data_IF_557677433983
#
_entry.id   IF_557677433983
#
_cell.length_a   1.000
_cell.length_b   1.000
_cell.length_c   1.000
_cell.angle_alpha   90.00
_cell.angle_beta   90.00
_cell.angle_gamma   90.00
#
_symmetry.space_group_name_H-M   'P 1'
#
loop_
_entity.id
_entity.type
_entity.pdbx_description
1 polymer ?
#
# COMPACT_ATOMS: atom_id res chain seq x y z
N UNK A 1 4.88 0.94 17.77
CA UNK A 1 6.41 1.44 18.66
C UNK A 1 6.81 1.93 17.15
N UNK A 2 7.55 1.65 16.06
CA UNK A 2 7.79 2.10 14.80
C UNK A 2 7.39 3.44 14.38
N UNK A 3 6.58 3.94 14.29
CA UNK A 3 5.12 5.32 13.42
C UNK A 3 5.64 6.44 15.11
N UNK A 4 6.58 5.96 16.42
CA UNK A 4 6.44 6.98 17.39
C UNK A 4 7.97 7.25 16.85
N UNK A 5 8.71 6.97 16.21
CA UNK A 5 10.54 6.81 16.17
C UNK A 5 10.26 7.90 14.38
N UNK A 6 9.50 7.63 13.90
CA UNK A 6 9.74 8.46 12.79
C UNK A 6 9.47 9.80 12.68
N UNK A 7 10.44 10.78 11.92
CA UNK A 7 10.35 12.35 12.21
C UNK A 7 8.90 12.36 11.81
N UNK A 8 8.28 13.45 11.93
CA UNK A 8 6.50 13.70 11.62
C UNK A 8 6.14 13.99 10.53
N UNK A 9 7.48 14.64 9.82
CA UNK A 9 7.23 15.10 8.44
C UNK A 9 7.40 13.82 7.07
N UNK A 10 8.21 12.76 7.95
CA UNK A 10 7.95 11.64 7.08
C UNK A 10 7.04 10.60 7.44
N UNK A 11 6.79 10.68 7.94
CA UNK A 11 5.46 9.63 8.49
C UNK A 11 4.53 9.46 7.29
N UNK A 12 4.06 10.62 6.62
CA UNK A 12 3.04 10.46 5.41
C UNK A 12 3.71 9.87 4.64
N UNK A 13 4.95 9.85 4.30
CA UNK A 13 5.85 9.42 2.85
C UNK A 13 5.93 7.98 3.37
N UNK A 14 6.27 7.59 4.35
CA UNK A 14 6.20 6.47 5.11
C UNK A 14 5.03 5.56 4.81
N UNK A 15 3.84 6.19 5.26
CA UNK A 15 2.52 5.15 5.28
C UNK A 15 2.26 5.16 3.81
N UNK A 16 2.55 6.17 3.05
CA UNK A 16 1.97 6.01 1.50
C UNK A 16 2.78 5.08 0.89
N UNK A 17 3.72 4.53 0.86
CA UNK A 17 4.91 3.67 0.59
C UNK A 17 4.48 2.72 0.81
N UNK A 18 4.00 2.52 2.28
CA UNK A 18 3.49 1.02 2.86
C UNK A 18 2.32 0.80 2.17
N UNK A 19 1.40 1.63 2.29
CA UNK A 19 0.11 1.28 1.69
C UNK A 19 0.34 0.92 0.35
N UNK A 20 1.05 1.42 -0.80
CA UNK A 20 1.41 1.02 -2.46
C UNK A 20 1.83 -0.24 -2.20
N UNK A 21 2.99 -0.80 -1.04
CA UNK A 21 2.90 -2.35 -1.27
C UNK A 21 1.59 -3.54 -0.91
N UNK A 22 1.41 -2.82 0.16
CA UNK A 22 0.02 -3.21 0.99
C UNK A 22 -0.92 -3.70 0.20
N UNK A 23 -1.75 -2.45 -0.37
CA UNK A 23 -3.15 -2.47 -1.04
C UNK A 23 -2.68 -2.80 -2.84
N UNK A 24 -1.33 -3.44 -2.80
CA UNK A 24 -0.87 -3.66 -4.64
C UNK A 24 -1.24 -2.29 -5.62
N UNK A 25 -1.43 -1.34 -4.79
CA UNK A 25 -1.97 -0.46 -5.77
C UNK A 25 -1.23 0.55 -6.49
N UNK A 26 -1.90 1.36 -7.58
CA UNK A 26 -0.74 2.49 -8.76
C UNK A 26 -0.34 3.56 -7.20
N UNK A 27 0.69 4.07 -7.77
CA UNK A 27 1.56 5.29 -7.11
C UNK A 27 -0.01 6.10 -6.99
N UNK A 28 -1.03 6.34 -8.68
CA UNK A 28 -1.35 7.48 -8.36
C UNK A 28 -2.61 6.94 -7.63
N UNK A 29 -3.58 5.83 -7.66
CA UNK A 29 -4.58 5.47 -7.01
C UNK A 29 -3.91 6.02 -5.13
N UNK A 30 -2.93 5.58 -4.86
CA UNK A 30 -2.19 6.13 -3.49
C UNK A 30 -2.32 7.35 -3.47
N UNK A 31 -1.75 8.69 -4.12
CA UNK A 31 -1.49 9.41 -4.01
C UNK A 31 -3.00 10.79 -4.03
N UNK A 32 -3.71 9.78 -4.89
CA UNK A 32 -5.43 10.41 -4.98
C UNK A 32 -5.99 10.50 -4.07
N UNK A 33 -5.81 9.50 -2.73
CA UNK A 33 -6.56 9.39 -1.75
C UNK A 33 -6.81 10.47 -0.71
N UNK A 34 -8.24 10.62 -0.36
CA UNK A 34 -8.63 11.52 0.04
C UNK A 34 -8.97 11.39 1.54
N UNK A 35 -8.71 12.11 2.72
CA UNK A 35 -9.75 11.34 4.07
C UNK A 35 -11.59 10.50 3.91
N UNK A 36 -12.14 10.94 3.03
CA UNK A 36 -13.56 10.13 2.65
C UNK A 36 -13.04 8.59 2.03
N UNK A 37 -12.00 8.69 1.43
CA UNK A 37 -12.05 7.45 0.68
C UNK A 37 -11.25 5.90 1.72
N UNK A 38 -10.67 6.34 3.01
CA UNK A 38 -10.27 5.53 3.47
C UNK A 38 -11.26 5.30 5.39
N UNK A 39 -11.48 3.99 5.41
CA UNK A 39 -12.35 3.70 6.62
C UNK A 39 -11.56 2.58 7.50
N UNK A 40 -11.44 3.47 8.98
CA UNK A 40 -10.80 1.88 9.97
C UNK A 40 -11.77 2.28 11.02
N UNK A 41 -13.07 0.80 10.63
CA UNK A 41 -13.58 0.89 11.56
C UNK A 41 -12.98 -0.33 13.13
N UNK A 42 -13.65 -0.23 14.18
CA UNK A 42 -13.06 -0.88 15.16
C UNK A 42 -12.66 -1.95 15.04
N UNK A 43 -13.16 -2.79 14.48
CA UNK A 43 -13.30 -4.37 14.00
C UNK A 43 -11.95 -4.77 13.63
N UNK A 44 -11.01 -3.95 13.63
CA UNK A 44 -10.02 -3.92 13.18
C UNK A 44 -9.92 -4.01 11.73
N UNK A 45 -10.94 -4.15 10.63
CA UNK A 45 -10.97 -3.88 9.42
C UNK A 45 -10.15 -2.86 8.47
N UNK A 46 -9.53 -2.69 6.98
CA UNK A 46 -9.40 -1.52 6.76
C UNK A 46 -9.76 -1.50 5.14
N UNK A 47 -10.78 -0.41 5.31
CA UNK A 47 -11.35 -0.28 3.79
C UNK A 47 -10.92 0.78 2.84
N UNK A 48 -10.97 0.91 1.81
CA UNK A 48 -10.39 1.97 0.72
C UNK A 48 -11.38 2.06 -0.55
N UNK A 49 -11.60 3.16 -1.17
CA UNK A 49 -11.81 2.77 -2.59
C UNK A 49 -10.73 4.07 -3.55
N UNK A 50 -10.72 3.74 -4.83
CA UNK A 50 -9.92 4.61 -5.29
C UNK A 50 -10.61 4.10 -6.66
N UNK A 51 -10.18 5.07 -7.82
CA UNK A 51 -10.71 4.96 -9.13
C UNK A 51 -10.52 3.90 -9.95
N UNK A 52 -11.19 3.60 -10.42
CA UNK A 52 -10.55 2.41 -11.88
C UNK A 52 -10.46 2.83 -13.21
N UNK A 53 -8.67 2.79 -12.89
CA UNK A 53 -8.23 3.64 -14.24
C UNK A 53 -8.11 2.40 -15.67
N UNK A 54 -8.76 0.62 -15.38
CA UNK A 54 -8.64 0.33 -16.64
C UNK A 54 -9.67 -0.04 -17.19
N UNK A 55 -10.85 0.50 -17.00
CA UNK A 55 -12.29 0.33 -17.79
C UNK A 55 -12.48 1.97 -18.14
N UNK A 56 -12.96 2.00 -19.24
CA UNK A 56 -13.08 3.64 -20.01
C UNK A 56 -13.94 4.27 -19.48
N UNK A 57 -15.12 3.91 -18.94
CA UNK A 57 -16.10 4.93 -18.04
C UNK A 57 -15.02 5.42 -16.23
N UNK A 58 -14.52 6.73 -16.57
CA UNK A 58 -13.96 7.49 -15.83
C UNK A 58 -14.36 7.50 -14.23
N UNK A 59 -15.68 7.28 -14.18
CA UNK A 59 -16.38 7.37 -12.68
C UNK A 59 -16.49 6.26 -12.08
N UNK A 60 -15.86 4.59 -12.26
CA UNK A 60 -15.94 3.26 -11.81
C UNK A 60 -15.09 3.46 -10.59
N UNK A 61 -15.73 2.72 -9.47
CA UNK A 61 -15.28 2.93 -8.73
C UNK A 61 -14.51 1.66 -7.76
N UNK A 62 -13.15 1.13 -7.47
CA UNK A 62 -12.92 -0.24 -6.37
C UNK A 62 -12.98 -0.14 -5.23
N UNK A 63 -13.90 -0.25 -4.69
CA UNK A 63 -13.79 -0.52 -3.08
C UNK A 63 -13.10 -1.75 -3.06
N UNK A 64 -12.47 -1.83 -1.54
CA UNK A 64 -12.02 -3.25 -1.11
C UNK A 64 -11.88 -3.14 0.48
N UNK A 65 -12.23 -3.86 1.06
CA UNK A 65 -12.17 -4.15 2.85
C UNK A 65 -11.19 -5.67 3.07
N UNK A 66 -9.68 -5.12 3.68
CA UNK A 66 -8.65 -6.09 4.32
C UNK A 66 -9.54 -6.24 5.39
N UNK A 67 -9.61 -7.89 5.72
CA UNK A 67 -9.72 -8.90 6.91
C UNK A 67 -8.90 -7.62 7.96
N UNK A 68 -9.29 -7.99 9.37
CA UNK A 68 -8.55 -7.64 10.49
C UNK A 68 -6.90 -8.55 10.35
N UNK A 69 -5.86 -8.05 10.77
CA UNK A 69 -4.97 -8.76 10.65
C UNK A 69 -4.96 -9.74 12.09
N UNK A 70 -4.79 -11.04 11.89
CA UNK A 70 -4.91 -12.20 13.11
C UNK A 70 -3.66 -11.77 14.49
N UNK A 71 -3.42 -10.88 14.21
CA UNK A 71 -2.69 -9.94 15.67
C UNK A 71 -2.52 -9.27 14.98
N UNK A 72 -3.56 -8.29 15.79
CA UNK A 72 -4.06 -6.95 15.89
C UNK A 72 -2.81 -6.12 16.90
N UNK A 73 -2.04 -6.59 17.70
CA UNK A 73 -1.23 -5.62 18.19
C UNK A 73 -0.26 -5.51 17.05
N UNK A 74 0.31 -5.63 16.16
CA UNK A 74 1.59 -5.69 15.29
C UNK A 74 0.87 -5.37 13.61
N UNK A 75 -0.17 -5.00 13.29
CA UNK A 75 -0.95 -4.15 12.13
C UNK A 75 -0.42 -3.07 12.10
N UNK A 76 1.25 -2.81 11.42
CA UNK A 76 2.06 -1.79 11.60
C UNK A 76 1.42 -0.81 9.99
N UNK A 77 0.73 -1.33 9.11
CA UNK A 77 0.28 -0.38 7.85
C UNK A 77 -0.93 0.35 8.56
N UNK A 78 -1.56 -0.75 9.14
CA UNK A 78 -2.71 0.19 9.56
C UNK A 78 -2.60 0.77 11.15
N UNK A 79 -1.94 0.79 11.83
CA UNK A 79 -1.28 1.77 12.90
C UNK A 79 -0.81 3.12 12.23
N UNK A 80 0.07 2.88 10.98
CA UNK A 80 0.81 4.56 10.50
C UNK A 80 -0.36 4.82 9.61
N UNK A 81 -1.63 4.42 9.16
CA UNK A 81 -2.60 4.72 8.82
C UNK A 81 -3.88 5.37 9.60
N UNK A 82 -3.52 4.86 10.88
CA UNK A 82 -5.11 5.16 11.58
C UNK A 82 -3.95 6.67 12.83
N UNK A 83 -3.06 6.71 12.44
CA UNK A 83 -2.45 7.70 12.99
C UNK A 83 -2.38 8.78 12.09
N UNK A 84 -1.73 8.87 10.81
CA UNK A 84 -2.21 9.87 9.75
C UNK A 84 -3.73 10.34 9.73
N UNK A 85 -4.53 9.62 10.38
CA UNK A 85 -6.09 9.74 9.93
C UNK A 85 -6.45 10.45 11.47
N UNK A 86 -5.57 10.58 12.34
CA UNK A 86 -6.09 10.85 13.71
C UNK A 86 -5.71 12.12 13.68
N UNK A 87 -4.23 12.25 13.36
CA UNK A 87 -3.32 13.59 13.07
C UNK A 87 -4.31 14.62 11.90
N UNK A 88 -4.56 14.19 11.00
CA UNK A 88 -5.52 15.02 9.62
C UNK A 88 -7.03 15.91 10.33
N UNK A 89 -7.29 14.43 11.07
CA UNK A 89 -8.98 14.73 11.87
C UNK A 89 -8.61 16.05 13.11
N UNK A 90 -7.54 15.87 13.78
CA UNK A 90 -6.94 16.61 15.01
C UNK A 90 -6.83 18.01 14.54
N UNK A 91 -6.44 17.97 13.08
CA UNK A 91 -6.04 19.19 12.42
C UNK A 91 -7.45 20.12 11.57
N UNK A 92 -8.32 19.67 11.67
CA UNK A 92 -9.71 19.43 11.25
C UNK A 92 -9.64 19.47 9.85
N UNK A 93 -9.11 18.50 9.31
CA UNK A 93 -9.09 17.79 8.03
C UNK A 93 -10.43 17.83 7.23
N UNK A 94 -10.72 18.29 6.03
CA UNK A 94 -11.96 17.87 5.87
C UNK A 94 -12.13 16.36 4.68
N UNK A 95 -13.31 15.85 4.39
CA UNK A 95 -13.42 14.12 3.98
C UNK A 95 -12.45 14.72 1.92
N UNK A 96 -12.44 15.95 1.67
CA UNK A 96 -11.78 16.09 0.60
C UNK A 96 -9.75 16.27 1.10
N UNK A 97 -9.43 16.26 2.09
CA UNK A 97 -8.40 17.04 2.13
C UNK A 97 -7.51 15.34 1.63
N UNK A 98 -6.52 15.59 0.65
CA UNK A 98 -5.81 14.62 0.89
C UNK A 98 -5.05 13.94 1.57
N UNK A 99 -4.55 12.52 1.51
CA UNK A 99 -3.65 12.01 2.26
C UNK A 99 -2.26 12.55 2.86
N UNK A 100 -1.57 12.27 1.81
CA UNK A 100 -0.09 12.13 1.32
C UNK A 100 0.46 13.90 0.71
N UNK A 101 -0.46 14.12 -0.43
CA UNK A 101 0.56 15.34 -1.10
C UNK A 101 -0.67 15.85 -2.32
N UNK A 102 -0.27 16.89 -2.64
CA UNK A 102 -1.35 17.50 -3.59
C UNK A 102 -0.77 17.17 -4.97
N UNK A 103 -0.03 16.45 -5.18
CA UNK A 103 0.49 16.22 -6.52
C UNK A 103 -0.48 16.01 -7.12
N UNK A 104 -0.17 16.49 -9.11
CA UNK A 104 -0.90 16.62 -9.77
C UNK A 104 -0.95 14.75 -10.40
N UNK A 105 -1.62 13.55 -10.52
CA UNK A 105 -1.54 12.58 -11.46
C UNK A 105 -0.17 12.09 -12.00
N UNK A 106 0.08 13.05 -12.92
CA UNK A 106 1.01 12.78 -13.84
C UNK A 106 2.24 12.60 -12.80
N UNK A 107 2.47 13.29 -11.92
CA UNK A 107 3.75 13.50 -11.10
C UNK A 107 3.82 12.45 -10.02
N UNK A 108 2.64 11.65 -9.59
CA UNK A 108 2.21 10.64 -8.26
C UNK A 108 3.51 9.29 -8.31
N UNK A 109 3.81 9.16 -9.78
CA UNK A 109 4.80 7.63 -9.63
C UNK A 109 6.28 8.30 -9.17
N UNK A 110 6.49 9.72 -9.76
CA UNK A 110 7.67 10.38 -9.50
C UNK A 110 8.02 10.35 -7.74
N UNK A 111 6.69 11.00 -7.23
CA UNK A 111 6.78 11.54 -5.85
C UNK A 111 6.87 9.70 -4.82
N UNK A 112 6.39 9.16 -5.45
CA UNK A 112 6.25 7.96 -4.85
C UNK A 112 7.77 7.14 -4.55
N UNK A 113 8.68 6.94 -6.09
CA UNK A 113 9.90 6.69 -6.28
C UNK A 113 10.39 7.34 -5.61
N UNK A 114 10.02 8.76 -5.05
CA UNK A 114 11.73 9.78 -4.37
C UNK A 114 11.08 9.07 -3.11
N UNK A 115 9.89 8.47 -2.63
CA UNK A 115 10.04 8.61 -1.05
C UNK A 115 10.52 6.90 -0.71
N UNK A 116 9.99 6.41 -1.29
CA UNK A 116 10.80 4.83 -1.44
C UNK A 116 11.97 4.90 -1.44
N UNK A 117 12.90 5.69 -2.33
CA UNK A 117 14.21 5.59 -2.51
C UNK A 117 14.76 6.33 -1.60
N UNK A 118 14.39 7.39 -1.02
CA UNK A 118 14.98 8.29 0.38
C UNK A 118 15.09 7.45 1.27
N UNK A 119 13.55 6.29 1.68
CA UNK A 119 13.28 5.38 2.75
C UNK A 119 14.63 4.29 2.47
N UNK A 120 14.75 3.95 1.59
CA UNK A 120 15.73 2.41 1.26
C UNK A 120 17.18 2.98 1.74
N UNK A 121 17.67 4.08 0.80
CA UNK A 121 19.20 5.16 1.50
C UNK A 121 19.24 5.04 2.64
N UNK A 122 17.72 5.99 3.85
CA UNK A 122 18.02 5.72 5.29
C UNK A 122 18.23 4.55 5.93
N UNK A 123 17.56 3.18 5.33
CA UNK A 123 17.77 1.70 6.08
C UNK A 123 18.90 1.42 5.74
N UNK A 124 19.99 1.75 4.44
CA UNK A 124 21.29 1.24 4.28
C UNK A 124 20.90 0.32 3.45
N UNK A 125 19.95 0.15 2.45
CA UNK A 125 19.15 -0.89 1.14
C UNK A 125 19.74 -0.75 -0.14
N UNK A 126 20.50 -1.18 -0.37
CA UNK A 126 20.61 -1.39 -1.77
C UNK A 126 20.49 -2.19 -2.60
N UNK A 127 19.63 -1.14 -3.71
CA UNK A 127 18.91 -2.35 -5.19
C UNK A 127 20.39 -2.79 -5.30
N UNK A 128 19.77 -3.95 -5.83
CA UNK A 128 20.32 -5.55 -6.44
C UNK A 128 21.06 -4.75 -7.54
N UNK A 129 21.87 -5.42 -8.31
CA UNK A 129 22.77 -5.15 -8.99
C UNK A 129 21.33 -5.06 -10.96
N UNK A 130 21.73 -4.12 -11.67
CA UNK A 130 21.28 -3.63 -12.51
C UNK A 130 19.37 -3.37 -12.42
N UNK A 131 19.63 -3.25 -11.06
CA UNK A 131 17.55 -2.97 -10.98
C UNK A 131 17.94 -1.16 -10.79
N UNK A 132 16.51 -0.58 -10.37
CA UNK A 132 16.00 0.46 -9.68
C UNK A 132 14.80 0.37 -9.47
N UNK A 133 15.23 0.72 -7.63
CA UNK A 133 13.47 0.64 -7.15
C UNK A 133 12.64 1.97 -7.49
N UNK A 134 11.54 1.45 -7.73
CA UNK A 134 10.56 2.52 -8.33
C UNK A 134 9.44 2.18 -7.33
N UNK A 135 8.46 3.32 -7.97
CA UNK A 135 6.88 2.53 -7.21
C UNK A 135 6.20 1.90 -8.04
N UNK A 136 6.70 1.18 -8.96
CA UNK A 136 6.04 -0.14 -9.45
C UNK A 136 6.23 -1.22 -8.69
N UNK A 137 8.36 -1.52 -8.44
CA UNK A 137 8.50 -2.14 -7.41
C UNK A 137 7.58 -2.04 -6.53
N UNK A 138 6.92 -1.39 -5.34
CA UNK A 138 6.03 -1.26 -4.45
C UNK A 138 4.91 -2.46 -4.73
N UNK A 139 4.08 -1.79 -6.27
CA UNK A 139 3.35 -2.86 -6.56
C UNK A 139 3.40 -4.37 -6.70
N UNK A 140 4.55 -4.36 -7.51
CA UNK A 140 5.09 -5.83 -7.95
C UNK A 140 5.67 -6.67 -6.77
N UNK A 141 6.48 -5.55 -5.55
CA UNK A 141 7.02 -6.69 -4.43
C UNK A 141 6.04 -7.21 -3.46
N UNK A 142 4.72 -6.04 -3.62
CA UNK A 142 3.39 -6.57 -2.81
C UNK A 142 2.93 -7.75 -3.17
N UNK A 143 2.58 -7.96 -4.73
CA UNK A 143 2.16 -9.17 -5.02
C UNK A 143 3.13 -10.57 -5.23
N UNK A 144 4.73 -9.93 -5.42
CA UNK A 144 5.41 -11.00 -5.14
C UNK A 144 5.66 -11.66 -3.69
N UNK A 145 5.56 -10.98 -2.59
CA UNK A 145 5.36 -11.02 -1.38
C UNK A 145 4.29 -11.84 -0.77
N UNK A 146 3.14 -11.74 -1.13
CA UNK A 146 1.54 -12.07 -1.06
C UNK A 146 1.68 -14.05 -1.80
N UNK A 147 2.13 -13.74 -3.02
CA UNK A 147 2.67 -15.12 -3.58
C UNK A 147 3.26 -16.17 -2.35
N UNK A 148 4.82 -15.24 -2.41
CA UNK A 148 5.72 -16.19 -1.22
C UNK A 148 4.84 -16.93 0.07
N UNK A 149 4.18 -15.70 0.66
CA UNK A 149 3.17 -15.94 2.07
C UNK A 149 2.48 -17.37 1.44
N UNK A 150 1.81 -17.37 0.62
CA UNK A 150 1.03 -18.63 0.08
C UNK A 150 -0.31 -18.56 0.08
N UNK A 151 -0.40 -16.96 -0.28
CA UNK A 151 -1.69 -15.76 -0.79
C UNK A 151 -2.75 -16.32 -2.07
N UNK A 152 -3.85 -16.69 -2.08
CA UNK A 152 -4.74 -17.34 -3.17
C UNK A 152 -4.43 -16.33 -4.09
N UNK A 153 -4.10 -16.91 -5.78
CA UNK A 153 -3.61 -15.73 -6.67
C UNK A 153 -4.80 -15.34 -7.27
N UNK A 154 -6.21 -15.61 -6.96
CA UNK A 154 -7.19 -14.71 -7.17
C UNK A 154 -7.41 -13.70 -5.75
N UNK A 155 -6.80 -13.84 -4.94
CA UNK A 155 -7.40 -12.64 -4.00
C UNK A 155 -6.03 -11.72 -4.29
N UNK A 156 -4.86 -12.24 -4.79
CA UNK A 156 -3.84 -10.83 -5.24
C UNK A 156 -4.39 -10.48 -6.72
N UNK A 157 -4.96 -10.95 -7.72
CA UNK A 157 -5.80 -10.40 -8.40
C UNK A 157 -6.58 -9.62 -8.06
N UNK A 158 -7.53 -9.86 -7.39
CA UNK A 158 -8.74 -9.10 -6.93
C UNK A 158 -7.95 -7.29 -5.92
N UNK A 159 -6.76 -7.40 -5.49
CA UNK A 159 -6.28 -6.50 -4.66
C UNK A 159 -5.67 -5.62 -5.80
N UNK A 160 -4.85 -6.05 -7.12
CA UNK A 160 -3.69 -5.68 -7.88
C UNK A 160 -4.86 -4.86 -8.77
N UNK A 161 -6.58 -5.25 -8.82
CA UNK A 161 -7.29 -5.45 -10.03
C UNK A 161 -6.81 -5.49 -11.58
N UNK A 162 -6.12 -6.82 -11.42
CA UNK A 162 -5.60 -7.62 -12.91
C UNK A 162 -5.84 -8.59 -12.98
N UNK A 163 -5.66 -9.00 -13.80
CA UNK A 163 -5.81 -10.71 -14.48
C UNK A 163 -5.03 -11.63 -13.77
N UNK A 164 -5.04 -12.96 -13.82
CA UNK A 164 -4.04 -13.94 -13.03
C UNK A 164 -2.66 -13.96 -13.88
N UNK A 165 -2.99 -13.96 -15.78
CA UNK A 165 -2.18 -14.35 -16.14
C UNK A 165 -1.20 -13.43 -15.90
N UNK A 166 -1.90 -11.97 -16.03
CA UNK A 166 -0.86 -10.67 -15.85
C UNK A 166 -0.20 -10.83 -14.84
N UNK A 167 -0.47 -11.51 -13.68
CA UNK A 167 0.29 -11.61 -11.98
C UNK A 167 1.11 -12.70 -12.40
N UNK A 168 0.82 -13.54 -13.34
CA UNK A 168 1.76 -14.71 -13.64
C UNK A 168 3.53 -14.06 -14.56
N UNK A 169 2.70 -13.53 -15.31
CA UNK A 169 3.59 -12.62 -16.11
C UNK A 169 4.52 -12.28 -16.12
N UNK A 170 3.95 -10.88 -14.96
CA UNK A 170 4.48 -9.25 -14.78
C UNK A 170 4.77 -8.52 -13.81
N UNK A 171 3.57 -9.74 -12.90
CA UNK A 171 3.86 -8.79 -11.36
C UNK A 171 4.62 -10.29 -10.24
N UNK A 172 4.77 -11.01 -10.21
CA UNK A 172 5.29 -12.06 -9.30
C UNK A 172 6.17 -12.74 -10.47
N UNK A 173 7.27 -12.85 -8.86
CA UNK A 173 8.82 -13.08 -9.02
C UNK A 173 8.70 -14.69 -8.42
N UNK A 174 8.72 -15.75 -8.83
CA UNK A 174 8.85 -17.26 -8.45
C UNK A 174 9.95 -17.64 -7.83
N UNK A 175 11.27 -16.59 -8.08
CA UNK A 175 12.57 -16.93 -6.76
C UNK A 175 12.78 -16.61 -5.97
N UNK A 176 11.67 -15.83 -5.19
CA UNK A 176 11.20 -15.34 -4.07
C UNK A 176 10.79 -15.99 -3.16
N UNK A 177 11.98 -16.28 -1.94
CA UNK A 177 11.70 -17.19 -0.57
C UNK A 177 10.62 -16.24 0.74
N UNK A 178 9.83 -16.65 0.93
CA UNK A 178 8.75 -16.30 1.97
C UNK A 178 9.80 -15.33 2.95
N UNK A 179 9.53 -14.50 3.47
CA UNK A 179 10.07 -13.60 4.92
C UNK A 179 8.99 -13.84 5.76
N UNK A 180 9.43 -14.17 7.12
CA UNK A 180 8.65 -13.81 7.88
C UNK A 180 7.90 -12.44 8.08
N UNK A 181 8.40 -11.68 7.30
CA UNK A 181 7.04 -10.02 7.36
C UNK A 181 6.23 -10.59 6.45
N UNK A 182 6.10 -11.22 5.63
CA UNK A 182 5.25 -11.35 4.49
C UNK A 182 3.95 -11.57 4.68
N UNK A 183 3.87 -12.20 6.31
CA UNK A 183 2.64 -12.03 6.90
C UNK A 183 2.31 -10.95 7.48
N UNK A 184 3.09 -10.12 7.98
CA UNK A 184 2.53 -9.33 8.97
C UNK A 184 2.24 -8.73 8.18
N UNK A 185 1.86 -8.48 6.71
CA UNK A 185 1.41 -7.23 5.86
C UNK A 185 0.07 -8.30 5.50
N UNK A 186 0.02 -9.78 4.64
CA UNK A 186 -0.37 -10.15 4.20
C UNK A 186 -0.88 -11.41 4.80
N UNK A 187 -0.87 -12.29 5.91
CA UNK A 187 -1.36 -13.02 6.73
C UNK A 187 -3.00 -12.63 7.25
N UNK A 188 -3.40 -11.92 7.16
CA UNK A 188 -4.87 -11.26 7.12
C UNK A 188 -5.89 -12.14 5.82
N UNK A 189 -5.19 -12.83 4.10
CA UNK A 189 -5.83 -13.33 3.45
C UNK A 189 -5.87 -14.51 4.06
N UNK A 190 -5.59 -14.69 4.69
CA UNK A 190 -5.57 -16.53 5.27
C UNK A 190 -7.04 -16.80 5.63
N UNK A 191 -7.57 -18.12 5.17
CA UNK A 191 -8.49 -18.73 5.59
C UNK A 191 -8.50 -18.70 7.40
N UNK A 192 -9.34 -18.46 8.16
CA UNK A 192 -9.18 -18.82 9.76
C UNK A 192 -9.01 -19.81 9.97
#
# INVERSE_FOLDING_TARGET
MLACYSPTILRPRLTAVVLQFWWMRRAGDITGLCVADVQLPADGRTCYRVPDHKTAARDRLIARTLPPAHDGAYDVPRQLLARLLADLRSAGASAGTRLFTSCAARAASGVITGWLREGLFRLDVTAPVGTIYSSHSLKKGGATAANAAGVPRDAIAELTNTTDRTLAESYISTLVVPSCYDRCFYGRLFPA
#
